data_IF_202883843829
#
_entry.id   IF_202883843829
#
_cell.length_a   1.000
_cell.length_b   1.000
_cell.length_c   1.000
_cell.angle_alpha   90.00
_cell.angle_beta   90.00
_cell.angle_gamma   90.00
#
_symmetry.space_group_name_H-M   'P 1'
#
loop_
_entity.id
_entity.type
_entity.pdbx_description
1 polymer ?
#
# COMPACT_ATOMS: atom_id res chain seq x y z
N UNK A 1 8.04 -0.80 11.12
CA UNK A 1 7.41 -0.25 10.06
C UNK A 1 6.50 1.25 10.59
N UNK A 2 6.56 2.14 9.61
CA UNK A 2 6.28 3.20 9.74
C UNK A 2 4.49 3.29 9.45
N UNK A 3 3.84 4.72 9.93
CA UNK A 3 2.09 4.46 9.66
C UNK A 3 1.86 4.71 8.11
N UNK A 4 3.13 4.59 7.30
CA UNK A 4 2.97 4.48 5.73
C UNK A 4 3.46 3.06 5.31
N UNK A 5 3.86 2.45 6.02
CA UNK A 5 4.14 0.79 5.73
C UNK A 5 5.21 0.89 5.21
N UNK A 6 6.48 2.16 5.08
CA UNK A 6 7.88 1.45 5.09
C UNK A 6 8.63 1.20 6.69
N UNK A 7 9.52 0.18 5.93
CA UNK A 7 10.13 -0.70 7.27
C UNK A 7 11.00 0.42 7.50
N UNK A 8 11.30 0.00 8.81
CA UNK A 8 12.71 0.53 9.68
C UNK A 8 13.83 -0.60 9.47
N UNK A 9 14.48 -0.02 8.92
CA UNK A 9 16.17 -0.87 8.10
C UNK A 9 16.35 -0.58 9.55
N UNK A 10 17.43 -1.69 9.38
CA UNK A 10 18.41 -2.09 11.13
C UNK A 10 17.75 -2.24 12.06
N UNK A 11 16.31 -2.66 12.29
CA UNK A 11 15.32 -3.03 13.91
C UNK A 11 14.88 -4.38 14.04
N UNK A 12 15.57 -5.35 12.52
CA UNK A 12 15.14 -6.04 12.22
C UNK A 12 15.92 -7.97 12.30
N UNK A 13 15.14 -8.38 13.05
CA UNK A 13 16.15 -9.99 12.76
C UNK A 13 15.88 -11.21 11.82
N UNK A 14 16.23 -11.06 10.97
CA UNK A 14 16.21 -12.34 9.85
C UNK A 14 16.97 -13.75 10.29
N UNK A 15 16.51 -15.22 10.76
CA UNK A 15 17.09 -15.75 10.62
C UNK A 15 17.87 -16.48 9.78
N UNK A 16 18.94 -16.94 9.55
CA UNK A 16 19.45 -17.55 8.32
C UNK A 16 18.87 -19.28 7.68
N UNK A 17 18.06 -19.25 6.98
CA UNK A 17 17.53 -20.62 6.49
C UNK A 17 16.14 -20.51 6.25
N UNK A 18 15.59 -18.92 6.85
CA UNK A 18 14.01 -18.92 6.86
C UNK A 18 13.88 -18.01 5.52
N UNK A 19 13.34 -18.59 4.80
CA UNK A 19 12.86 -17.80 3.92
C UNK A 19 11.98 -16.38 4.16
N UNK A 20 12.36 -15.54 3.42
CA UNK A 20 12.20 -13.78 3.79
C UNK A 20 9.98 -14.14 3.74
N UNK A 21 9.71 -13.42 4.66
CA UNK A 21 8.15 -13.15 4.37
C UNK A 21 7.52 -12.24 3.77
N UNK A 22 7.05 -12.24 2.64
CA UNK A 22 6.99 -10.92 1.45
C UNK A 22 5.78 -10.20 1.54
N UNK A 23 4.45 -10.81 2.27
CA UNK A 23 3.38 -10.25 2.96
C UNK A 23 3.69 -9.83 4.02
N UNK A 24 3.47 -8.08 4.10
CA UNK A 24 3.69 -7.40 5.55
C UNK A 24 2.93 -5.94 5.66
N UNK A 25 2.87 -5.22 4.79
CA UNK A 25 2.38 -4.12 5.38
C UNK A 25 0.60 -4.50 4.69
N UNK A 26 -0.57 -4.18 5.78
CA UNK A 26 -1.88 -4.92 5.81
C UNK A 26 -2.13 -6.34 4.61
N UNK A 27 -1.24 -6.58 4.65
CA UNK A 27 -1.05 -8.37 4.08
C UNK A 27 -0.77 -8.35 2.50
N UNK A 28 -0.52 -7.03 2.01
CA UNK A 28 0.24 -7.02 0.73
C UNK A 28 1.34 -7.25 0.52
N UNK A 29 1.75 -8.01 -0.68
CA UNK A 29 3.18 -8.36 -1.25
C UNK A 29 3.95 -7.39 -1.45
N UNK A 30 5.14 -7.03 -0.91
CA UNK A 30 6.26 -6.35 -1.09
C UNK A 30 7.17 -6.55 -2.66
N UNK A 31 7.31 -5.71 -3.28
CA UNK A 31 8.32 -6.19 -4.60
C UNK A 31 9.44 -5.76 -4.29
N UNK A 32 10.58 -6.30 -4.06
CA UNK A 32 11.73 -5.79 -3.72
C UNK A 32 12.71 -6.07 -5.22
N UNK A 33 12.38 -6.76 -6.13
CA UNK A 33 13.11 -6.50 -7.56
C UNK A 33 13.34 -5.63 -7.47
N UNK A 34 14.17 -4.97 -8.10
CA UNK A 34 15.47 -4.15 -9.01
C UNK A 34 15.82 -2.64 -7.75
N UNK A 35 15.40 -3.59 -6.54
CA UNK A 35 15.50 -2.48 -5.52
C UNK A 35 14.57 -1.58 -5.34
N UNK A 36 13.60 -1.93 -5.76
CA UNK A 36 12.29 -1.23 -5.42
C UNK A 36 11.99 -1.07 -4.16
N UNK A 37 10.97 -0.73 -3.45
CA UNK A 37 10.33 -1.22 -2.09
C UNK A 37 8.89 -0.69 -1.65
N UNK A 38 8.00 -1.47 -2.91
CA UNK A 38 6.99 -1.00 -3.21
C UNK A 38 5.85 -2.13 -2.71
N UNK A 39 4.58 -2.09 -2.71
CA UNK A 39 3.12 -3.05 -2.27
C UNK A 39 2.52 -2.93 -3.55
N UNK A 40 2.31 -4.61 -3.69
CA UNK A 40 1.15 -4.51 -4.43
C UNK A 40 -0.08 -4.58 -4.36
N UNK A 41 -1.08 -3.94 -4.09
CA UNK A 41 -2.04 -3.65 -3.91
C UNK A 41 -3.64 -4.51 -4.93
N UNK A 42 -2.77 -4.84 -5.60
CA UNK A 42 -3.52 -5.71 -6.55
C UNK A 42 -4.24 -4.52 -8.13
N UNK A 43 -4.94 -3.48 -7.35
CA UNK A 43 -5.35 -2.54 -8.41
C UNK A 43 -3.82 -1.45 -9.18
N UNK A 44 -3.32 -1.21 -8.24
CA UNK A 44 -2.14 -0.45 -7.98
C UNK A 44 -0.55 -0.14 -7.26
N UNK A 45 0.35 0.16 -7.88
CA UNK A 45 1.46 -0.48 -6.73
C UNK A 45 1.80 0.67 -5.69
N UNK A 46 2.01 0.59 -4.73
CA UNK A 46 2.01 1.56 -3.96
C UNK A 46 3.50 1.80 -3.13
N UNK A 47 3.74 3.07 -3.44
CA UNK A 47 5.40 3.58 -2.93
C UNK A 47 5.29 3.94 -1.45
N UNK A 48 5.68 3.25 -0.40
CA UNK A 48 5.70 3.80 1.35
C UNK A 48 6.71 4.58 1.53
N UNK A 49 7.47 4.83 1.07
CA UNK A 49 8.37 5.82 1.11
C UNK A 49 7.93 7.40 0.45
N UNK A 50 7.38 7.52 -0.56
CA UNK A 50 6.68 8.67 -0.71
C UNK A 50 5.24 8.90 -0.17
N UNK A 51 4.59 7.99 0.22
CA UNK A 51 3.65 7.71 1.15
C UNK A 51 2.20 7.19 -0.23
N UNK A 52 2.87 7.30 -1.66
CA UNK A 52 1.36 7.50 -2.73
C UNK A 52 1.25 6.38 -3.76
N UNK A 53 0.47 6.26 -4.78
CA UNK A 53 0.57 4.99 -5.77
C UNK A 53 1.12 5.59 -6.65
N UNK A 54 1.92 4.41 -7.20
CA UNK A 54 2.62 5.27 -8.74
C UNK A 54 1.68 5.16 -10.05
N UNK A 55 0.06 4.57 -10.01
CA UNK A 55 -0.63 4.99 -10.56
C UNK A 55 -1.93 5.57 -10.52
N UNK A 56 -2.33 6.36 -11.50
CA UNK A 56 -3.68 7.08 -11.27
C UNK A 56 -4.79 6.15 -10.97
N UNK A 57 -5.79 6.46 -9.74
CA UNK A 57 -6.74 5.62 -9.20
C UNK A 57 -7.98 5.51 -10.26
N UNK A 58 -8.53 3.98 -10.64
CA UNK A 58 -9.55 4.13 -11.35
C UNK A 58 -10.65 4.38 -11.07
N UNK A 59 -10.83 4.84 -9.92
CA UNK A 59 -11.96 5.41 -9.03
C UNK A 59 -12.18 6.72 -8.74
N UNK A 60 -10.78 7.51 -9.48
CA UNK A 60 -10.51 9.13 -9.48
C UNK A 60 -11.64 10.04 -9.51
N UNK A 61 -12.34 10.07 -10.79
CA UNK A 61 -14.00 10.24 -10.65
C UNK A 61 -14.60 10.26 -9.87
N UNK A 62 -14.68 9.27 -8.61
CA UNK A 62 -15.82 8.77 -8.08
C UNK A 62 -16.26 9.85 -7.01
N UNK A 63 -17.51 10.23 -6.38
CA UNK A 63 -17.90 11.30 -5.74
C UNK A 63 -16.89 11.31 -4.56
N UNK A 64 -16.47 10.33 -3.62
CA UNK A 64 -15.47 10.18 -2.77
C UNK A 64 -14.22 10.53 -2.84
N UNK A 65 -14.11 10.42 -4.07
CA UNK A 65 -12.70 10.88 -4.56
C UNK A 65 -12.15 12.19 -5.16
N UNK A 66 -13.68 12.35 -6.16
CA UNK A 66 -13.47 13.88 -6.78
C UNK A 66 -12.32 15.31 -6.18
N UNK A 67 -12.28 15.02 -5.12
CA UNK A 67 -11.78 16.37 -4.09
C UNK A 67 -10.07 15.83 -3.72
N UNK A 68 -9.63 14.65 -4.39
CA UNK A 68 -8.62 13.76 -3.35
C UNK A 68 -7.39 14.15 -5.30
N UNK A 69 -6.12 13.76 -4.25
CA UNK A 69 -5.12 13.67 -5.38
C UNK A 69 -5.76 11.76 -6.06
N UNK A 70 -5.25 11.82 -7.49
CA UNK A 70 -5.34 10.65 -7.93
C UNK A 70 -4.52 10.03 -7.49
N UNK A 71 -3.53 9.60 -6.93
CA UNK A 71 -2.72 8.95 -6.46
C UNK A 71 -2.51 8.65 -4.99
N UNK A 72 -3.20 9.35 -3.87
CA UNK A 72 -3.55 9.22 -2.66
C UNK A 72 -3.43 7.98 -2.10
N UNK A 73 -3.23 7.58 -1.00
CA UNK A 73 -3.00 6.68 -0.26
C UNK A 73 -4.08 6.89 1.15
N UNK A 74 -4.74 6.21 1.57
CA UNK A 74 -6.03 5.97 2.07
C UNK A 74 -6.41 7.54 3.21
N UNK A 75 -7.04 8.19 1.89
CA UNK A 75 -7.08 9.71 2.26
C UNK A 75 -6.29 10.11 3.13
N UNK A 76 -5.03 9.91 2.82
CA UNK A 76 -3.98 10.58 3.14
C UNK A 76 -3.83 10.18 4.85
N UNK A 77 -4.89 9.65 5.64
CA UNK A 77 -4.91 8.89 6.60
C UNK A 77 -4.99 7.50 7.07
N UNK A 78 -3.32 6.70 6.90
CA UNK A 78 -3.38 5.15 6.79
C UNK A 78 -3.74 4.53 8.33
N UNK A 79 -3.66 5.37 9.53
CA UNK A 79 -3.83 5.12 10.73
C UNK A 79 -5.37 4.36 10.98
N UNK A 80 -6.44 5.58 10.21
CA UNK A 80 -7.49 5.33 10.67
C UNK A 80 -8.40 4.27 8.90
N UNK A 81 -7.83 5.00 7.89
CA UNK A 81 -8.39 3.87 6.60
C UNK A 81 -7.95 2.63 6.38
N UNK A 82 -8.78 2.25 5.80
CA UNK A 82 -8.09 0.68 5.05
C UNK A 82 -8.03 0.78 3.40
N UNK A 83 -7.66 0.17 3.20
CA UNK A 83 -7.21 0.29 1.06
C UNK A 83 -6.84 -0.90 1.14
N UNK A 84 -7.90 -1.93 0.80
CA UNK A 84 -7.46 -3.52 0.75
C UNK A 84 -7.61 -3.96 -0.64
N UNK A 85 -8.01 -3.28 -1.65
CA UNK A 85 -7.66 -3.44 -3.17
C UNK A 85 -6.77 -2.27 -3.81
N UNK A 86 -6.70 -1.15 -3.55
CA UNK A 86 -6.07 0.09 -3.81
C UNK A 86 -6.99 0.74 -4.10
N UNK A 87 -7.88 0.86 -4.28
CA UNK A 87 -9.00 1.99 -4.97
C UNK A 87 -9.42 2.85 -4.41
N UNK A 88 -10.26 2.60 -3.41
CA UNK A 88 -11.13 3.11 -2.22
C UNK A 88 -11.24 2.81 -0.91
N UNK A 89 -10.82 3.52 0.10
CA UNK A 89 -11.07 3.18 1.36
C UNK A 89 -12.25 2.72 2.02
N UNK A 90 -13.60 3.13 0.98
CA UNK A 90 -15.03 2.49 1.67
C UNK A 90 -15.69 1.75 0.53
N UNK A 91 -14.88 1.19 -0.37
CA UNK A 91 -15.52 0.02 -1.30
C UNK A 91 -14.72 -1.31 -1.35
N UNK A 92 -14.11 -1.17 0.34
CA UNK A 92 -13.48 -2.99 0.40
C UNK A 92 -14.10 -4.10 1.11
N UNK A 93 -15.12 -3.90 -0.01
CA UNK A 93 -15.85 -5.28 0.55
C UNK A 93 -17.00 -5.57 -0.64
N UNK A 94 -16.53 -6.20 -2.02
CA UNK A 94 -17.94 -7.04 -2.85
C UNK A 94 -16.52 -7.50 -3.78
N UNK A 95 -16.60 -8.86 -3.29
CA UNK A 95 -15.85 -10.23 -4.17
C UNK A 95 -15.70 -11.30 -3.36
N UNK A 96 -17.23 -12.23 -3.31
CA UNK A 96 -17.20 -12.89 -2.04
C UNK A 96 -17.06 -14.68 -3.06
#
# INVERSE_FOLDING_TARGET
MNPWGLELTGLGYQYGGIKENKYLYNGNEIIRDLNLEIYDFKSRFYDPAIGRFNSIDVLADHPNQIGLSPYQFRWNNPIKYNDPNGECPLLGVVES
#
